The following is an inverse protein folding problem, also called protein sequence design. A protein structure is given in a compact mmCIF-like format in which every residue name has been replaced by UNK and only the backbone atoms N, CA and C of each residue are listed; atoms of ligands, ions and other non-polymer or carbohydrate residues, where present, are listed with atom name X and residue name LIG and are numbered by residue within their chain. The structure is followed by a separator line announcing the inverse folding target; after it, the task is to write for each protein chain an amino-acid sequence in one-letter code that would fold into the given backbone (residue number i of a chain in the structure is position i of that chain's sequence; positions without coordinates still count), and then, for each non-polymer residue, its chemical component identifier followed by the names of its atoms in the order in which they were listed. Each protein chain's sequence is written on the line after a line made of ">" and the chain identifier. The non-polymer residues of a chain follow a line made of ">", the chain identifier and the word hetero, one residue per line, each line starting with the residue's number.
data_IF_645763779441
#
_entry.id   IF_645763779441
#
_cell.length_a   1.000
_cell.length_b   1.000
_cell.length_c   1.000
_cell.angle_alpha   90.00
_cell.angle_beta   90.00
_cell.angle_gamma   90.00
#
_symmetry.space_group_name_H-M   'P 1'
#
loop_
_entity.id
_entity.type
_entity.pdbx_description
1 polymer ?
#
# COMPACT_ATOMS: atom_id res chain seq x y z
N UNK A 1 26.05 -24.55 -0.93
CA UNK A 1 26.73 -25.09 0.28
C UNK A 1 25.85 -24.51 1.76
N UNK A 2 25.31 -25.30 2.57
CA UNK A 2 24.51 -24.92 3.71
C UNK A 2 25.74 -24.04 4.34
N UNK A 3 25.06 -22.52 4.84
CA UNK A 3 26.26 -21.78 5.98
C UNK A 3 26.67 -22.79 7.50
N UNK A 4 25.84 -23.47 7.43
CA UNK A 4 26.21 -24.31 8.93
C UNK A 4 26.98 -25.67 8.32
N UNK A 5 27.41 -26.13 6.64
CA UNK A 5 28.68 -26.87 6.83
C UNK A 5 30.09 -26.21 6.59
N UNK A 6 29.74 -24.79 6.25
CA UNK A 6 31.10 -23.95 6.19
C UNK A 6 31.85 -23.52 7.83
N UNK A 7 30.55 -22.94 8.16
CA UNK A 7 30.74 -22.24 9.75
C UNK A 7 30.21 -22.68 10.38
N UNK A 8 29.68 -23.86 10.83
CA UNK A 8 29.21 -24.84 11.99
C UNK A 8 28.02 -24.11 12.73
N UNK A 9 27.47 -24.63 13.57
CA UNK A 9 26.33 -24.40 13.76
C UNK A 9 26.28 -23.21 15.31
N UNK A 10 26.88 -22.77 15.67
CA UNK A 10 27.16 -22.00 16.51
C UNK A 10 27.97 -20.61 16.05
N UNK A 11 28.51 -20.67 15.15
CA UNK A 11 28.96 -19.37 14.21
C UNK A 11 27.76 -18.37 14.38
N UNK A 12 27.84 -17.06 14.60
CA UNK A 12 27.01 -15.91 14.07
C UNK A 12 26.58 -16.10 12.28
N UNK A 13 25.28 -15.66 12.20
CA UNK A 13 24.61 -15.96 10.75
C UNK A 13 24.22 -14.83 10.52
N UNK A 14 24.47 -14.06 9.76
CA UNK A 14 23.73 -12.67 9.37
C UNK A 14 23.26 -12.76 7.78
N UNK A 15 21.93 -12.60 7.13
CA UNK A 15 21.36 -12.55 6.39
C UNK A 15 21.33 -10.67 5.88
N UNK A 16 22.20 -11.11 4.97
CA UNK A 16 23.13 -9.33 4.78
C UNK A 16 21.85 -9.25 3.46
N UNK A 17 21.43 -10.11 2.66
CA UNK A 17 20.47 -9.72 1.38
C UNK A 17 19.44 -10.47 0.98
N UNK A 18 17.94 -10.46 1.17
CA UNK A 18 16.70 -10.94 0.67
C UNK A 18 15.86 -10.35 -0.62
N UNK A 19 14.93 -10.90 -1.40
CA UNK A 19 14.33 -10.82 -1.77
C UNK A 19 15.25 -10.21 -3.35
N UNK A 20 15.10 -9.13 -3.19
CA UNK A 20 15.68 -8.00 -4.79
C UNK A 20 15.29 -8.74 -5.98
N UNK A 21 16.17 -9.59 -6.93
CA UNK A 21 15.84 -10.17 -8.21
C UNK A 21 15.28 -11.45 -8.37
N UNK A 22 14.72 -11.81 -6.68
CA UNK A 22 13.94 -13.03 -6.64
C UNK A 22 12.19 -12.37 -6.98
N UNK A 23 12.00 -11.28 -7.13
CA UNK A 23 11.09 -10.74 -7.14
C UNK A 23 11.02 -9.39 -7.52
N UNK A 24 11.56 -8.69 -8.93
CA UNK A 24 11.63 -7.55 -9.21
C UNK A 24 9.93 -6.44 -9.27
N UNK A 25 9.53 -5.60 -8.60
CA UNK A 25 8.37 -4.69 -8.28
C UNK A 25 8.47 -3.51 -8.75
N UNK A 26 7.93 -2.83 -9.63
CA UNK A 26 7.95 -1.53 -10.04
C UNK A 26 6.82 -0.93 -9.39
N UNK A 27 6.49 0.60 -8.98
CA UNK A 27 6.40 1.32 -8.01
C UNK A 27 4.35 1.64 -8.89
N UNK A 28 4.43 1.42 -9.88
CA UNK A 28 3.38 0.84 -11.26
C UNK A 28 2.52 -0.68 -11.36
N UNK A 29 2.95 -1.56 -11.06
CA UNK A 29 3.28 -2.86 -11.12
C UNK A 29 1.42 -3.02 -10.52
N UNK A 30 0.98 -3.52 -11.47
CA UNK A 30 -0.49 -4.20 -10.63
C UNK A 30 -0.38 -4.16 -9.00
N UNK A 31 -1.23 -3.93 -8.23
CA UNK A 31 -1.76 -4.10 -7.07
C UNK A 31 -1.35 -5.36 -6.19
N UNK A 32 -1.72 -6.54 -6.74
CA UNK A 32 -1.62 -7.72 -6.30
C UNK A 32 0.01 -8.06 -6.21
N UNK A 33 0.75 -7.50 -7.36
CA UNK A 33 2.49 -7.82 -7.64
C UNK A 33 2.67 -6.94 -6.31
N UNK A 34 2.94 -6.22 -6.16
CA UNK A 34 2.79 -4.89 -4.94
C UNK A 34 2.82 -5.42 -4.03
N UNK A 35 1.70 -6.23 -3.56
CA UNK A 35 0.97 -6.88 -2.31
C UNK A 35 2.09 -7.68 -1.91
N UNK A 36 2.56 -9.00 -2.87
CA UNK A 36 3.25 -9.77 -2.72
C UNK A 36 4.45 -9.99 -2.59
N UNK A 37 5.34 -8.48 -3.18
CA UNK A 37 6.32 -7.79 -2.59
C UNK A 37 6.43 -7.48 -1.23
N UNK A 38 5.42 -6.80 -0.62
CA UNK A 38 5.65 -6.79 0.57
C UNK A 38 5.53 -7.89 1.65
N UNK A 39 4.48 -9.06 1.53
CA UNK A 39 4.26 -10.20 1.61
C UNK A 39 5.54 -10.86 1.69
N UNK A 40 6.28 -10.80 0.54
CA UNK A 40 7.73 -11.29 0.53
C UNK A 40 8.76 -10.65 1.70
N UNK A 41 8.74 -9.39 1.83
CA UNK A 41 9.55 -8.69 2.95
C UNK A 41 9.20 -9.86 4.25
N UNK A 42 8.09 -8.99 4.29
CA UNK A 42 7.36 -9.79 5.51
C UNK A 42 7.85 -11.06 6.34
N UNK A 43 7.70 -12.28 5.15
CA UNK A 43 8.02 -13.44 5.32
C UNK A 43 9.07 -13.54 5.70
N UNK A 44 10.35 -13.44 5.12
CA UNK A 44 11.34 -13.06 5.19
C UNK A 44 11.85 -13.01 6.74
N UNK A 45 11.29 -11.50 7.15
CA UNK A 45 11.30 -10.74 8.39
C UNK A 45 10.82 -11.90 9.61
N UNK A 46 10.03 -11.83 9.44
CA UNK A 46 9.17 -13.35 10.26
C UNK A 46 9.87 -14.39 10.39
N UNK A 47 10.32 -15.18 9.75
CA UNK A 47 10.87 -16.53 9.76
C UNK A 47 12.68 -15.84 10.37
N UNK A 48 13.08 -14.20 10.43
CA UNK A 48 14.39 -14.10 11.08
C UNK A 48 14.48 -14.08 12.20
N UNK A 49 12.93 -12.87 12.84
CA UNK A 49 12.65 -12.96 14.17
C UNK A 49 12.15 -14.40 14.80
N UNK A 50 11.95 -15.45 13.78
CA UNK A 50 11.36 -16.35 15.09
C UNK A 50 12.89 -17.11 15.23
N UNK A 51 13.94 -17.03 14.68
CA UNK A 51 15.47 -17.48 14.50
C UNK A 51 16.37 -17.41 15.41
N UNK A 52 17.04 -18.39 16.56
CA UNK A 52 17.59 -18.23 17.48
C UNK A 52 18.89 -17.90 16.91
N UNK A 53 19.21 -18.50 15.76
CA UNK A 53 20.77 -18.15 14.87
C UNK A 53 20.56 -17.05 14.35
N UNK A 54 19.80 -15.98 13.37
CA UNK A 54 20.34 -15.70 12.40
C UNK A 54 20.13 -14.26 13.42
N UNK A 55 21.41 -13.37 13.54
CA UNK A 55 21.71 -12.25 14.09
C UNK A 55 20.82 -10.80 14.14
N UNK A 56 20.87 -10.96 12.40
CA UNK A 56 19.93 -9.97 11.90
C UNK A 56 19.72 -10.10 10.17
N UNK A 57 18.72 -9.55 9.59
CA UNK A 57 18.59 -9.55 8.10
C UNK A 57 18.30 -8.11 7.85
N UNK A 58 18.92 -7.85 6.08
CA UNK A 58 18.58 -6.93 5.73
C UNK A 58 18.15 -7.07 4.07
N UNK A 59 17.16 -6.09 3.73
CA UNK A 59 16.55 -6.33 2.41
C UNK A 59 17.19 -5.79 1.21
N UNK A 60 17.66 -6.71 0.34
CA UNK A 60 17.49 -6.16 -1.00
C UNK A 60 16.31 -5.68 -1.41
N UNK A 61 16.36 -4.09 -1.58
CA UNK A 61 17.22 -2.97 -1.12
C UNK A 61 16.60 -1.80 -0.91
N UNK A 62 17.00 -0.71 -0.48
CA UNK A 62 16.61 0.81 -0.05
C UNK A 62 15.59 1.36 -0.97
N UNK A 63 16.47 1.56 -2.24
CA UNK A 63 15.74 2.44 -3.21
C UNK A 63 16.03 1.30 -4.56
N UNK A 64 15.30 1.65 -5.44
CA UNK A 64 15.41 1.23 -6.68
C UNK A 64 17.04 1.93 -7.79
N UNK A 65 17.68 1.36 -8.03
CA UNK A 65 18.97 2.00 -8.63
C UNK A 65 19.56 1.38 -10.27
N UNK A 66 20.37 2.53 -10.80
CA UNK A 66 20.43 2.39 -12.08
C UNK A 66 21.95 1.14 -11.98
N UNK A 67 21.32 0.63 -13.33
CA UNK A 67 22.57 -0.75 -13.43
C UNK A 67 23.26 -0.78 -14.94
N UNK A 68 23.96 -1.82 -15.28
CA UNK A 68 24.69 -2.36 -16.10
C UNK A 68 23.65 -2.84 -17.10
N UNK A 69 23.99 -3.30 -18.57
CA UNK A 69 23.48 -3.76 -19.44
C UNK A 69 22.93 -5.37 -19.02
N UNK A 70 23.30 -6.17 -18.26
CA UNK A 70 22.73 -7.39 -18.02
C UNK A 70 22.32 -7.40 -16.88
N UNK A 71 22.07 -6.11 -16.59
CA UNK A 71 20.89 -6.45 -15.51
C UNK A 71 19.52 -5.49 -15.12
N UNK A 72 18.88 -5.74 -14.51
CA UNK A 72 17.69 -4.95 -14.58
C UNK A 72 16.26 -5.40 -15.66
N UNK A 73 14.79 -4.11 -15.78
CA UNK A 73 14.07 -4.70 -16.63
C UNK A 73 14.49 -4.15 -18.32
N UNK A 74 15.79 -4.03 -18.84
CA UNK A 74 16.22 -3.52 -20.21
C UNK A 74 16.49 -2.41 -20.26
N UNK A 75 15.65 -1.77 -19.29
CA UNK A 75 15.63 0.32 -19.03
C UNK A 75 17.06 0.50 -18.41
N UNK A 76 17.71 0.00 -18.05
CA UNK A 76 18.78 0.14 -16.92
C UNK A 76 18.45 0.58 -15.40
N UNK A 77 17.70 -0.07 -15.34
CA UNK A 77 17.07 -0.24 -13.57
C UNK A 77 16.60 -1.20 -12.84
N UNK A 78 17.45 -1.56 -11.64
CA UNK A 78 17.28 -2.49 -10.61
C UNK A 78 15.63 -1.91 -10.27
N UNK A 79 14.51 -2.97 -10.38
CA UNK A 79 13.37 -2.58 -9.46
C UNK A 79 13.16 -3.42 -8.82
N UNK A 80 14.17 -3.30 -7.11
CA UNK A 80 14.46 -4.17 -5.89
C UNK A 80 13.87 -3.23 -5.02
N UNK A 81 14.14 -1.88 -5.24
CA UNK A 81 13.51 -1.30 -3.79
C UNK A 81 12.22 -1.53 -2.98
N UNK A 82 11.95 -1.03 -2.03
CA UNK A 82 11.19 -0.98 -0.87
C UNK A 82 10.78 0.39 -1.31
N UNK A 83 11.53 1.64 -1.84
CA UNK A 83 10.76 2.68 -2.26
C UNK A 83 11.60 2.61 -3.88
N UNK A 84 11.12 3.77 -4.53
CA UNK A 84 11.47 4.04 -5.93
C UNK A 84 12.98 4.78 -5.77
N UNK A 85 13.21 5.32 -7.30
CA UNK A 85 14.68 5.73 -6.84
C UNK A 85 14.83 6.98 -6.71
N UNK A 86 13.70 7.78 -6.51
CA UNK A 86 13.49 9.05 -5.59
C UNK A 86 13.37 8.71 -4.48
N UNK A 87 12.74 7.42 -3.61
CA UNK A 87 13.28 7.72 -2.39
C UNK A 87 11.60 7.83 -1.88
N UNK A 88 10.42 7.62 -2.59
CA UNK A 88 9.29 7.49 -2.55
C UNK A 88 9.13 6.14 -2.25
N UNK A 89 8.30 5.81 -0.99
CA UNK A 89 7.85 4.16 -0.88
C UNK A 89 6.78 3.55 -1.48
N UNK A 90 7.31 2.52 -1.98
CA UNK A 90 6.58 1.38 -2.46
C UNK A 90 5.38 1.08 -1.10
N UNK A 91 4.66 0.08 -1.65
CA UNK A 91 3.65 -0.77 -0.65
C UNK A 91 4.66 -1.58 0.47
N UNK A 92 6.00 -2.38 -0.28
CA UNK A 92 6.77 -2.70 0.33
C UNK A 92 7.49 -2.46 1.71
N UNK A 93 7.52 -0.61 1.82
CA UNK A 93 8.08 0.30 2.23
C UNK A 93 7.25 -0.06 4.06
N UNK A 94 5.56 0.01 3.57
CA UNK A 94 5.17 -0.29 5.08
C UNK A 94 5.48 -1.82 5.86
N UNK A 95 6.11 -2.75 5.28
CA UNK A 95 6.59 -3.31 5.95
C UNK A 95 7.22 -2.99 7.03
N UNK A 96 8.34 -2.42 7.07
CA UNK A 96 9.20 -1.71 7.71
C UNK A 96 8.59 -0.72 8.67
N UNK A 97 7.94 0.42 8.24
CA UNK A 97 7.77 1.28 8.69
C UNK A 97 6.22 0.95 10.15
N UNK A 98 5.46 0.06 9.66
CA UNK A 98 4.88 -0.79 10.52
C UNK A 98 5.47 -1.29 11.45
N UNK A 99 7.16 -1.22 11.98
CA UNK A 99 7.29 -1.37 13.01
C UNK A 99 8.07 -0.59 13.70
N UNK A 100 8.28 0.81 13.39
CA UNK A 100 8.59 1.93 14.21
C UNK A 100 7.93 2.05 15.49
N UNK A 101 7.80 3.26 16.31
CA UNK A 101 6.85 3.02 17.50
C UNK A 101 5.69 4.26 17.10
N UNK A 102 5.94 5.20 16.28
CA UNK A 102 4.79 5.99 15.99
C UNK A 102 3.57 5.51 15.27
N UNK A 103 2.44 5.67 15.38
CA UNK A 103 1.33 5.67 15.10
C UNK A 103 1.45 5.57 13.22
N UNK A 104 1.11 3.94 12.76
CA UNK A 104 1.63 4.22 11.47
C UNK A 104 0.33 2.69 10.58
N UNK A 105 0.12 2.98 9.29
CA UNK A 105 -1.22 2.29 8.73
C UNK A 105 -1.23 2.49 7.59
N UNK A 106 -0.81 1.42 6.73
CA UNK A 106 -1.06 1.08 5.25
C UNK A 106 -2.04 0.14 4.52
N UNK A 107 -2.25 0.27 3.69
CA UNK A 107 -3.61 -0.57 3.09
C UNK A 107 -2.89 -1.02 1.82
N UNK A 108 -2.83 -2.53 1.47
CA UNK A 108 -2.03 -2.83 -0.11
C UNK A 108 -3.09 -2.58 -1.06
N UNK A 109 -4.35 -2.18 -1.06
CA UNK A 109 -5.03 -1.60 -2.37
C UNK A 109 -5.40 -0.03 -1.67
N UNK A 110 -6.04 0.21 -3.02
CA UNK A 110 -7.31 1.53 -3.04
C UNK A 110 -8.49 0.80 -3.12
N UNK A 111 -8.60 -0.18 -3.32
CA UNK A 111 -10.45 -0.48 -3.26
C UNK A 111 -11.00 -0.46 -4.77
N UNK A 112 -10.14 -0.15 -5.49
CA UNK A 112 -10.59 -0.01 -6.81
C UNK A 112 -10.56 -1.58 -7.78
N UNK A 113 -12.34 -2.01 -7.34
CA UNK A 113 -12.82 -3.12 -8.10
C UNK A 113 -12.11 -3.58 -9.45
N UNK A 114 -11.51 -2.54 -10.53
CA UNK A 114 -11.42 -3.34 -11.58
C UNK A 114 -9.76 -3.13 -11.90
N UNK A 115 -9.06 -3.04 -10.41
CA UNK A 115 -8.08 -3.27 -10.19
C UNK A 115 -7.80 -4.92 -10.56
N UNK A 116 -8.40 -5.88 -10.01
CA UNK A 116 -8.11 -6.75 -9.28
C UNK A 116 -9.04 -8.14 -10.66
N UNK A 117 -8.65 -8.91 -10.72
CA UNK A 117 -8.85 -9.92 -12.21
C UNK A 117 -10.52 -10.60 -11.74
N UNK A 118 -11.08 -10.28 -12.69
CA UNK A 118 -12.40 -10.55 -12.17
C UNK A 118 -13.38 -9.67 -11.17
N UNK A 119 -13.22 -8.37 -10.97
CA UNK A 119 -13.26 -7.52 -9.95
C UNK A 119 -13.72 -8.20 -8.46
N UNK A 120 -12.69 -9.59 -8.26
CA UNK A 120 -12.34 -10.01 -7.06
C UNK A 120 -11.11 -9.49 -6.07
N UNK A 121 -12.20 -8.30 -5.05
CA UNK A 121 -11.23 -7.70 -4.60
C UNK A 121 -9.61 -8.50 -3.34
N UNK A 122 -10.17 -9.70 -3.34
CA UNK A 122 -9.40 -10.81 -2.54
C UNK A 122 -9.25 -10.40 -1.05
N UNK A 123 -7.94 -10.62 -0.12
CA UNK A 123 -7.49 -10.97 0.64
C UNK A 123 -7.09 -9.17 0.92
N UNK A 124 -7.26 -8.42 1.74
CA UNK A 124 -6.80 -7.10 1.93
C UNK A 124 -6.00 -6.87 3.07
N UNK A 125 -4.76 -6.37 2.73
CA UNK A 125 -3.97 -6.34 4.02
C UNK A 125 -3.75 -4.74 4.80
N UNK A 126 -3.10 -4.88 5.83
CA UNK A 126 -2.98 -3.68 6.74
C UNK A 126 -1.83 -3.44 7.01
N UNK A 127 -0.69 -3.09 6.81
CA UNK A 127 0.54 -3.15 7.53
C UNK A 127 0.35 -1.70 8.42
N UNK A 128 0.41 -2.12 9.92
CA UNK A 128 0.14 -1.68 11.22
C UNK A 128 0.86 -2.03 11.95
N UNK A 129 1.57 -1.00 13.32
CA UNK A 129 1.32 -0.79 14.52
C UNK A 129 0.03 -0.90 15.41
N UNK A 130 -0.97 -0.50 15.01
CA UNK A 130 -2.34 -0.61 15.87
C UNK A 130 -2.69 -1.99 16.16
N UNK A 131 -3.10 -1.95 17.42
CA UNK A 131 -3.92 -3.14 17.88
C UNK A 131 -4.27 -3.81 17.39
N UNK A 132 -5.39 -3.21 16.78
CA UNK A 132 -6.63 -3.41 16.11
C UNK A 132 -7.28 -2.16 15.04
N UNK A 133 -8.28 -3.01 13.66
CA UNK A 133 -8.55 -1.88 13.17
C UNK A 133 -10.10 -2.47 13.06
N UNK A 134 -10.98 -1.17 13.05
CA UNK A 134 -12.56 -1.29 13.14
C UNK A 134 -12.91 -0.73 11.23
N UNK A 135 -13.38 -1.41 10.95
CA UNK A 135 -13.90 -1.63 9.22
C UNK A 135 -15.44 -0.93 9.66
N UNK A 136 -15.32 0.14 7.74
CA UNK A 136 -16.42 0.58 8.08
C UNK A 136 -17.16 0.50 6.50
N UNK A 137 -18.36 0.17 5.92
CA UNK A 137 -18.42 0.64 4.35
C UNK A 137 -19.92 0.98 4.75
N UNK A 138 -19.81 2.83 3.61
CA UNK A 138 -20.68 3.49 3.97
C UNK A 138 -20.77 4.17 5.13
N UNK A 139 -20.42 4.44 6.16
CA UNK A 139 -20.56 4.90 7.12
C UNK A 139 -21.02 3.18 8.22
N UNK A 140 -21.33 2.80 7.49
CA UNK A 140 -21.49 1.46 8.59
C UNK A 140 -20.83 0.61 9.14
N UNK A 141 -20.58 0.08 10.65
CA UNK A 141 -19.61 -0.81 10.88
C UNK A 141 -19.52 -1.57 10.01
N UNK A 142 -18.66 -2.60 10.08
CA UNK A 142 -18.70 -4.09 10.05
C UNK A 142 -18.04 -5.32 10.01
N UNK A 143 -16.89 -4.81 10.16
CA UNK A 143 -16.57 -5.35 11.50
C UNK A 143 -14.88 -4.78 12.08
N UNK A 144 -14.23 -5.67 13.50
CA UNK A 144 -13.13 -5.31 13.71
C UNK A 144 -12.02 -6.73 13.41
N UNK A 145 -10.90 -6.25 13.21
CA UNK A 145 -10.01 -6.70 12.51
C UNK A 145 -8.35 -6.86 13.37
N UNK A 146 -7.90 -7.69 13.60
CA UNK A 146 -6.31 -7.75 14.37
C UNK A 146 -5.30 -8.58 13.50
N UNK A 147 -3.78 -8.49 14.42
CA UNK A 147 -3.26 -8.33 13.73
C UNK A 147 -3.14 -10.00 13.53
N UNK A 148 -2.46 -10.99 12.27
CA UNK A 148 -2.28 -11.90 12.73
C UNK A 148 -1.59 -12.52 12.56
N UNK A 149 -1.48 -12.88 13.77
CA UNK A 149 -0.33 -13.70 14.88
C UNK A 149 -0.11 -14.82 14.29
N UNK A 150 -0.89 -15.52 13.84
CA UNK A 150 -1.07 -17.11 13.13
C UNK A 150 -0.57 -16.92 12.56
N UNK A 151 -0.46 -16.18 11.50
CA UNK A 151 0.48 -16.53 10.20
C UNK A 151 1.95 -16.13 10.30
N UNK A 152 1.80 -14.88 11.18
CA UNK A 152 3.08 -13.94 11.38
C UNK A 152 3.59 -13.94 12.61
N UNK A 153 4.15 -15.00 13.47
CA UNK A 153 4.41 -14.96 14.44
C UNK A 153 5.37 -14.31 15.77
N UNK A 154 6.17 -14.11 14.78
CA UNK A 154 7.39 -13.78 15.60
C UNK A 154 8.12 -12.28 15.18
N UNK A 155 7.76 -11.75 14.06
CA UNK A 155 8.00 -10.19 13.73
C UNK A 155 6.53 -9.44 14.79
N UNK A 156 6.92 -8.10 15.84
CA UNK A 156 6.57 -7.24 16.26
C UNK A 156 4.90 -6.61 15.78
N UNK A 157 5.08 -6.38 15.08
CA UNK A 157 4.16 -6.03 14.33
C UNK A 157 3.55 -6.92 13.06
N UNK A 158 2.56 -7.60 13.08
CA UNK A 158 2.42 -8.69 12.21
C UNK A 158 0.86 -7.87 11.24
N UNK A 159 1.05 -7.73 10.28
CA UNK A 159 -0.13 -6.98 9.79
C UNK A 159 -1.97 -7.80 9.60
N UNK A 160 -2.93 -6.55 9.84
CA UNK A 160 -3.87 -7.28 9.78
C UNK A 160 -4.45 -7.42 8.91
N UNK A 161 -5.49 -8.60 8.45
CA UNK A 161 -5.65 -9.43 7.23
C UNK A 161 -7.81 -8.69 7.43
N UNK A 162 -8.21 -8.34 6.03
CA UNK A 162 -9.37 -7.74 6.43
C UNK A 162 -10.00 -8.42 5.39
N UNK A 163 -11.30 -9.10 5.48
CA UNK A 163 -11.54 -10.12 4.50
C UNK A 163 -13.54 -9.66 4.41
N UNK A 164 -13.87 -9.27 5.60
CA UNK A 164 -15.08 -8.94 5.87
C UNK A 164 -16.01 -7.59 5.43
N UNK A 165 -16.34 -7.25 4.72
CA UNK A 165 -17.05 -6.36 4.53
C UNK A 165 -18.45 -6.13 4.23
N UNK A 166 -19.45 -7.14 4.74
CA UNK A 166 -20.51 -7.57 5.03
C UNK A 166 -21.08 -7.21 6.54
N UNK A 167 -20.24 -7.43 7.46
CA UNK A 167 -20.84 -7.19 8.66
C UNK A 167 -21.85 -7.67 9.12
N UNK A 168 -22.95 -7.19 9.38
CA UNK A 168 -24.55 -7.59 9.88
C UNK A 168 -25.43 -7.42 9.32
N UNK A 169 -25.07 -6.92 7.94
CA UNK A 169 -26.03 -6.88 6.93
C UNK A 169 -26.87 -7.57 6.26
N UNK A 170 -26.45 -8.56 6.32
CA UNK A 170 -27.41 -9.77 6.02
C UNK A 170 -28.63 -9.84 6.99
N UNK A 171 -28.21 -9.38 8.40
CA UNK A 171 -29.59 -10.07 9.41
C UNK A 171 -30.04 -8.84 9.19
N UNK A 172 -29.69 -7.28 8.85
CA UNK A 172 -30.30 -6.11 9.27
C UNK A 172 -30.72 -5.79 8.77
N UNK A 173 -30.65 -5.47 7.14
CA UNK A 173 -31.02 -4.99 5.61
C UNK A 173 -31.74 -6.09 5.25
N UNK A 174 -30.82 -7.12 5.00
CA UNK A 174 -31.54 -8.19 4.07
C UNK A 174 -32.48 -9.15 5.28
N UNK A 175 -32.88 -9.02 6.49
CA UNK A 175 -33.89 -9.89 7.98
C UNK A 175 -33.60 -10.99 7.17
N UNK A 176 -32.62 -11.91 6.97
CA UNK A 176 -31.98 -12.93 7.24
C UNK A 176 -32.51 -13.61 8.60
N UNK A 177 -32.29 -14.78 8.61
CA UNK A 177 -31.96 -15.37 10.48
C UNK A 177 -30.13 -15.53 10.44
N UNK A 178 -30.01 -15.52 11.64
CA UNK A 178 -28.71 -15.22 11.99
C UNK A 178 -27.91 -16.68 11.70
N UNK A 179 -28.74 -17.43 11.72
CA UNK A 179 -27.91 -19.24 10.84
C UNK A 179 -28.02 -19.60 9.53
N UNK A 180 -28.76 -18.49 8.63
CA UNK A 180 -28.68 -18.40 7.47
C UNK A 180 -27.66 -17.48 7.07
N UNK A 181 -27.49 -16.25 7.74
CA UNK A 181 -27.05 -15.19 7.44
C UNK A 181 -25.39 -15.54 7.85
N UNK A 182 -25.16 -16.00 8.55
CA UNK A 182 -23.48 -16.85 9.41
C UNK A 182 -23.18 -18.27 8.11
N UNK A 183 -24.10 -18.67 7.71
CA UNK A 183 -23.51 -19.38 6.50
C UNK A 183 -23.13 -18.63 4.99
N UNK A 184 -24.51 -17.87 4.87
CA UNK A 184 -24.13 -16.64 3.49
C UNK A 184 -23.22 -16.20 3.46
N UNK A 185 -22.72 -15.43 4.62
CA UNK A 185 -21.51 -14.33 4.44
C UNK A 185 -20.29 -15.64 4.39
N UNK A 186 -20.00 -16.63 4.95
CA UNK A 186 -18.92 -17.35 5.14
C UNK A 186 -19.07 -17.43 3.63
N UNK A 187 -19.88 -18.02 2.83
CA UNK A 187 -20.11 -18.18 1.62
C UNK A 187 -19.64 -17.25 0.27
N UNK A 188 -20.44 -15.93 0.38
CA UNK A 188 -20.03 -14.31 0.01
C UNK A 188 -18.37 -14.39 0.37
N UNK A 189 -17.71 -14.30 1.25
CA UNK A 189 -16.30 -13.80 1.87
C UNK A 189 -15.40 -14.92 0.99
N UNK A 190 -15.74 -15.81 0.95
CA UNK A 190 -14.90 -16.93 -0.58
C UNK A 190 -15.42 -16.77 -1.94
N UNK A 191 -16.37 -16.09 -2.17
CA UNK A 191 -16.72 -15.94 -3.23
C UNK A 191 -15.99 -14.49 -3.74
N UNK A 192 -16.05 -13.35 -2.59
CA UNK A 192 -15.06 -12.53 -3.55
C UNK A 192 -14.13 -12.45 -3.19
N UNK A 193 -13.23 -13.52 -3.02
CA UNK A 193 -11.83 -13.95 -3.06
C UNK A 193 -11.30 -14.75 -4.01
N UNK A 194 -12.65 -15.43 -4.29
CA UNK A 194 -11.58 -16.96 -5.63
C UNK A 194 -12.84 -17.07 -6.87
N UNK A 195 -13.90 -16.11 -6.72
CA UNK A 195 -15.09 -16.35 -7.55
C UNK A 195 -15.24 -17.59 -7.12
N UNK A 196 -15.96 -18.12 -8.64
CA UNK A 196 -16.01 -19.46 -8.91
C UNK A 196 -15.25 -20.38 -8.81
N UNK A 197 -14.19 -20.16 -8.42
CA UNK A 197 -12.65 -20.85 -7.96
C UNK A 197 -12.84 -21.64 -6.41
N UNK A 198 -13.62 -20.64 -5.29
CA UNK A 198 -13.54 -20.82 -4.43
C UNK A 198 -13.91 -22.74 -3.90
N UNK A 199 -13.52 -22.91 -2.77
CA UNK A 199 -13.46 -24.15 -1.79
C UNK A 199 -14.76 -24.58 -1.98
N UNK A 200 -14.92 -25.85 -1.88
CA UNK A 200 -15.42 -26.81 -1.28
C UNK A 200 -16.39 -26.26 -0.22
N UNK A 201 -15.89 -26.28 0.90
CA UNK A 201 -16.32 -25.33 2.19
C UNK A 201 -17.44 -24.35 1.92
N UNK A 202 -17.14 -23.38 0.79
CA UNK A 202 -17.73 -22.35 0.00
C UNK A 202 -19.28 -22.75 -0.20
N UNK A 203 -19.10 -23.47 -1.37
CA UNK A 203 -20.29 -24.13 -1.88
C UNK A 203 -21.48 -24.88 -0.96
N UNK A 204 -20.70 -25.98 -0.52
CA UNK A 204 -21.27 -26.06 1.41
C UNK A 204 -22.05 -24.80 1.97
N UNK A 205 -21.61 -24.20 2.15
CA UNK A 205 -22.11 -23.11 2.97
C UNK A 205 -23.45 -22.46 2.59
N UNK A 206 -22.83 -22.26 0.61
CA UNK A 206 -23.89 -21.79 -0.32
C UNK A 206 -25.65 -22.42 -0.22
N UNK A 207 -25.07 -23.65 -0.09
CA UNK A 207 -26.68 -24.74 -0.28
C UNK A 207 -26.48 -24.88 1.17
N UNK A 208 -25.99 -24.45 2.32
CA UNK A 208 -26.65 -24.21 3.91
C UNK A 208 -28.12 -23.29 3.39
N UNK A 209 -27.43 -22.10 3.04
CA UNK A 209 -28.11 -20.84 3.20
C UNK A 209 -29.71 -20.83 2.07
N UNK A 210 -29.14 -22.06 1.07
CA UNK A 210 -30.21 -21.80 0.04
C UNK A 210 -31.20 -22.86 0.78
N UNK A 211 -30.89 -23.73 1.67
CA UNK A 211 -31.68 -24.87 1.68
C UNK A 211 -32.67 -24.41 2.91
N UNK A 212 -31.91 -23.00 3.88
CA UNK A 212 -32.24 -22.63 5.27
C UNK A 212 -33.60 -21.42 4.80
N UNK A 213 -33.05 -20.77 3.86
CA UNK A 213 -33.67 -19.81 3.38
C UNK A 213 -35.42 -19.91 2.53
N UNK A 214 -35.03 -21.01 2.10
CA UNK A 214 -36.37 -20.94 1.32
C UNK A 214 -36.25 -20.24 -0.25
N UNK A 215 -35.15 -19.07 -0.23
CA UNK A 215 -35.33 -17.75 -0.88
C UNK A 215 -35.38 -18.86 -2.46
N UNK A 216 -35.64 -17.94 -3.43
CA UNK A 216 -35.73 -18.32 -4.92
C UNK A 216 -34.11 -18.26 -5.13
N UNK A 217 -33.99 -18.74 -6.02
CA UNK A 217 -32.40 -18.29 -7.18
C UNK A 217 -32.76 -17.06 -7.53
N UNK A 218 -33.24 -16.25 -7.58
CA UNK A 218 -32.95 -14.91 -8.40
C UNK A 218 -32.76 -14.18 -7.10
N UNK A 219 -33.55 -14.12 -5.82
CA UNK A 219 -32.94 -13.38 -4.48
C UNK A 219 -31.73 -14.07 -4.04
N UNK A 220 -31.36 -15.15 -3.99
CA UNK A 220 -29.43 -15.34 -3.60
C UNK A 220 -28.68 -15.15 -5.17
N UNK A 221 -29.16 -15.29 -6.32
CA UNK A 221 -28.60 -14.06 -7.56
C UNK A 221 -28.08 -12.85 -6.71
N UNK A 222 -28.92 -11.99 -6.16
CA UNK A 222 -29.03 -10.73 -6.17
C UNK A 222 -28.33 -10.14 -5.28
N UNK A 223 -28.30 -11.14 -3.66
CA UNK A 223 -27.79 -10.80 -2.23
C UNK A 223 -25.63 -10.91 -3.49
N UNK A 224 -25.54 -12.44 -4.17
CA UNK A 224 -23.99 -12.67 -4.21
C UNK A 224 -23.80 -11.31 -5.42
N UNK A 225 -24.23 -10.95 -6.06
CA UNK A 225 -24.35 -9.00 -6.95
C UNK A 225 -23.90 -8.22 -5.79
N UNK A 226 -24.70 -8.00 -5.25
CA UNK A 226 -24.67 -7.27 -4.25
C UNK A 226 -23.26 -6.98 -3.53
N UNK A 227 -23.30 -7.96 -2.81
CA UNK A 227 -21.85 -8.26 -1.89
C UNK A 227 -20.78 -8.68 -2.46
N UNK A 228 -20.60 -9.46 -3.72
CA UNK A 228 -19.32 -9.71 -4.05
C UNK A 228 -19.12 -9.01 -5.34
N UNK A 229 -20.04 -8.92 -6.45
CA UNK A 229 -19.90 -7.98 -7.39
C UNK A 229 -19.57 -6.94 -7.21
N UNK A 230 -20.30 -6.54 -6.23
CA UNK A 230 -20.27 -4.95 -6.04
C UNK A 230 -20.71 -3.77 -7.06
N UNK A 231 -21.37 -4.09 -8.12
CA UNK A 231 -22.15 -3.27 -8.91
C UNK A 231 -23.54 -2.66 -8.64
N UNK A 232 -23.08 -1.44 -8.41
CA UNK A 232 -24.58 -0.36 -8.39
C UNK A 232 -24.09 0.71 -8.49
N UNK A 233 -24.72 1.88 -8.66
CA UNK A 233 -25.06 2.93 -8.91
C UNK A 233 -24.66 4.02 -7.66
N UNK A 234 -23.71 3.26 -6.36
CA UNK A 234 -23.58 4.43 -5.16
C UNK A 234 -22.13 4.27 -5.07
N UNK A 235 -21.65 5.04 -5.30
CA UNK A 235 -20.27 5.47 -4.76
C UNK A 235 -19.75 4.94 -3.68
N UNK A 236 -19.02 3.45 -3.46
CA UNK A 236 -18.95 2.91 -2.63
C UNK A 236 -17.47 3.14 -1.21
N UNK A 237 -18.05 3.98 -0.28
CA UNK A 237 -16.75 4.21 0.39
C UNK A 237 -16.25 2.78 1.64
N UNK A 238 -14.76 3.13 1.67
CA UNK A 238 -14.56 2.11 2.86
C UNK A 238 -14.00 2.83 3.84
N UNK A 239 -14.05 2.87 5.05
CA UNK A 239 -12.96 3.54 6.62
C UNK A 239 -12.68 2.82 6.92
N UNK A 240 -11.23 2.83 7.10
CA UNK A 240 -10.45 1.95 8.21
C UNK A 240 -9.79 2.74 9.44
N UNK A 241 -10.54 2.35 10.37
CA UNK A 241 -10.08 3.28 11.88
C UNK A 241 -9.30 2.27 12.81
N UNK A 242 -7.84 2.71 12.54
CA UNK A 242 -6.76 2.34 13.79
C UNK A 242 -6.83 2.55 14.81
N UNK A 243 -6.60 1.90 15.82
CA UNK A 243 -6.78 2.25 17.44
C UNK A 243 -5.20 1.58 18.01
N UNK A 244 -4.85 1.96 18.93
CA UNK A 244 -3.88 1.80 19.77
C UNK A 244 -4.38 1.68 21.43
N UNK A 245 -5.25 0.74 22.03
CA UNK A 245 -5.74 0.58 23.27
C UNK A 245 -7.32 1.13 22.46
N UNK A 246 -7.84 1.83 23.47
CA UNK A 246 -9.08 2.32 22.94
C UNK A 246 -9.11 3.49 22.38
N UNK A 247 -7.82 4.24 21.84
CA UNK A 247 -7.88 5.20 21.65
C UNK A 247 -7.34 5.54 19.52
N UNK A 248 -8.35 6.12 19.04
CA UNK A 248 -8.31 6.09 17.46
C UNK A 248 -7.25 7.24 17.06
N UNK A 249 -6.33 6.32 16.37
CA UNK A 249 -5.14 6.75 15.98
C UNK A 249 -4.25 7.27 14.43
N UNK A 250 -5.54 6.19 14.15
CA UNK A 250 -5.21 6.31 12.43
C UNK A 250 -6.54 6.34 11.58
N UNK A 251 -6.77 6.85 10.61
CA UNK A 251 -7.81 6.92 9.81
C UNK A 251 -7.70 6.33 8.24
N UNK A 252 -7.93 5.78 7.50
CA UNK A 252 -7.71 5.44 5.95
C UNK A 252 -9.29 5.22 4.95
N UNK A 253 -9.74 6.41 4.44
CA UNK A 253 -10.77 6.41 3.52
C UNK A 253 -10.60 6.12 2.16
N UNK A 254 -11.09 4.86 1.79
CA UNK A 254 -10.97 4.53 0.13
C UNK A 254 -12.47 4.59 -0.08
N UNK A 255 -12.43 5.44 -1.71
CA UNK A 255 -13.18 5.52 -2.32
C UNK A 255 -13.40 5.54 -3.88
N UNK A 256 -13.82 5.30 -5.46
CA UNK A 256 -13.72 6.33 -6.18
C UNK A 256 -13.27 7.46 -6.23
N UNK A 257 -11.94 7.60 -7.21
CA UNK A 257 -11.64 9.09 -7.20
C UNK A 257 -12.58 10.15 -7.64
N UNK A 258 -12.83 11.15 -7.29
CA UNK A 258 -13.97 12.04 -7.71
C UNK A 258 -12.81 13.32 -8.02
N UNK A 259 -11.60 13.96 -7.53
CA UNK A 259 -11.26 14.62 -7.85
C UNK A 259 -9.70 14.29 -7.62
N UNK A 260 -8.83 14.55 -8.50
CA UNK A 260 -7.57 14.71 -8.30
C UNK A 260 -6.30 15.61 -7.94
N UNK A 261 -5.50 15.60 -6.93
CA UNK A 261 -4.70 16.71 -6.97
C UNK A 261 -3.15 16.36 -6.68
N UNK A 262 -2.24 17.35 -6.98
CA UNK A 262 -0.82 16.98 -7.50
C UNK A 262 -0.35 17.27 -5.50
N UNK A 263 0.01 16.40 -4.49
CA UNK A 263 0.74 16.84 -3.39
C UNK A 263 1.91 16.92 -3.92
N UNK A 264 2.47 18.35 -3.67
CA UNK A 264 3.86 19.00 -3.31
C UNK A 264 4.57 19.16 -2.30
N UNK A 265 5.77 18.61 -1.95
CA UNK A 265 6.42 18.46 -0.31
C UNK A 265 7.49 18.37 -0.67
N UNK A 266 8.41 19.78 -0.32
CA UNK A 266 10.11 19.57 -0.09
C UNK A 266 10.19 18.95 0.96
N UNK A 267 11.48 18.00 1.28
CA UNK A 267 11.79 18.13 2.65
C UNK A 267 12.48 19.00 3.45
N UNK A 268 12.98 20.08 3.03
CA UNK A 268 13.19 21.49 3.81
C UNK A 268 12.49 22.58 2.99
N UNK A 269 12.51 23.44 3.67
CA UNK A 269 12.12 24.64 3.27
C UNK A 269 13.10 26.14 3.58
N UNK A 270 14.30 25.52 3.90
CA UNK A 270 15.23 26.17 4.38
C UNK A 270 16.79 25.25 3.91
N UNK A 271 17.61 26.21 2.82
CA UNK A 271 18.90 25.54 2.83
C UNK A 271 20.14 26.77 2.82
N UNK A 272 21.07 26.04 3.47
CA UNK A 272 22.16 26.60 3.85
C UNK A 272 23.38 26.71 2.69
N UNK A 273 23.71 27.79 2.97
CA UNK A 273 25.45 27.70 1.95
C UNK A 273 26.75 27.74 3.13
N UNK A 274 27.28 26.61 2.56
CA UNK A 274 28.58 26.31 3.53
C UNK A 274 29.46 26.17 2.78
N UNK A 275 30.29 25.52 2.86
CA UNK A 275 31.62 24.68 2.02
C UNK A 275 31.20 23.74 0.85
N UNK A 276 29.72 23.45 0.20
CA UNK A 276 29.60 23.08 -0.72
C UNK A 276 27.87 23.55 -0.53
N UNK A 277 27.37 23.25 -1.68
CA UNK A 277 25.88 23.59 -2.24
C UNK A 277 25.31 22.53 -1.44
N UNK A 278 24.10 22.85 -1.03
CA UNK A 278 22.96 22.22 -0.06
C UNK A 278 21.63 22.02 -0.39
N UNK A 279 21.02 20.69 -0.96
CA UNK A 279 19.75 20.12 -1.61
C UNK A 279 19.17 19.76 -0.69
N UNK A 280 18.01 20.05 -1.35
CA UNK A 280 16.76 19.73 -0.63
C UNK A 280 15.75 18.73 -1.99
N UNK A 281 14.86 17.79 -1.59
CA UNK A 281 14.07 16.99 -2.49
C UNK A 281 12.47 17.79 -2.12
N UNK A 282 12.32 17.52 -3.70
CA UNK A 282 10.37 18.04 -3.50
C UNK A 282 9.98 17.15 -3.77
N UNK A 283 9.44 16.23 -3.06
CA UNK A 283 8.45 14.95 -3.53
C UNK A 283 7.14 15.25 -4.17
N UNK A 284 6.70 14.72 -5.10
CA UNK A 284 5.20 14.58 -5.70
C UNK A 284 4.32 13.24 -5.95
N UNK A 285 3.05 13.43 -5.55
CA UNK A 285 2.40 12.66 -5.24
C UNK A 285 0.95 12.83 -5.99
N UNK A 286 0.40 12.04 -6.68
CA UNK A 286 -0.77 12.38 -7.44
C UNK A 286 -2.05 11.49 -6.71
N UNK A 287 -2.57 12.00 -5.60
CA UNK A 287 -3.56 11.92 -5.07
C UNK A 287 -5.19 12.28 -5.28
N UNK A 288 -6.12 11.17 -4.25
CA UNK A 288 -7.37 11.38 -4.45
C UNK A 288 -7.67 12.44 -3.59
N UNK A 289 -9.29 12.97 -3.67
CA UNK A 289 -10.22 12.92 -2.67
C UNK A 289 -9.91 13.43 -0.93
N UNK A 290 -9.15 12.17 -0.86
CA UNK A 290 -9.23 11.27 0.38
C UNK A 290 -7.76 10.97 0.96
N UNK A 291 -6.65 11.90 -0.32
CA UNK A 291 -5.22 11.64 -0.01
C UNK A 291 -4.58 9.93 -0.19
N UNK A 292 -5.36 9.66 -0.82
CA UNK A 292 -4.93 8.36 -1.23
C UNK A 292 -3.76 8.22 -2.75
N UNK A 293 -3.09 7.92 -2.80
CA UNK A 293 -2.07 7.61 -3.95
C UNK A 293 -2.66 6.88 -4.96
N UNK A 294 -2.48 7.55 -6.12
CA UNK A 294 -3.35 7.47 -6.96
C UNK A 294 -1.68 6.50 -8.14
N UNK A 295 -1.60 5.11 -7.94
CA UNK A 295 -0.67 4.68 -8.50
C UNK A 295 -0.75 4.26 -10.23
N UNK A 296 -1.41 4.67 -10.91
CA UNK A 296 -1.89 4.41 -12.27
C UNK A 296 -1.46 5.94 -12.93
N UNK A 297 -1.37 7.11 -12.12
CA UNK A 297 -1.46 8.66 -12.69
C UNK A 297 -0.28 8.76 -12.91
N UNK A 298 0.36 9.12 -14.55
CA UNK A 298 1.15 9.30 -15.01
C UNK A 298 1.33 10.73 -15.54
N UNK A 299 0.64 11.43 -14.48
CA UNK A 299 0.61 13.12 -14.63
C UNK A 299 1.87 14.38 -15.01
N UNK A 300 2.28 14.89 -16.34
CA UNK A 300 3.23 15.48 -16.97
C UNK A 300 3.66 16.48 -16.19
N UNK A 301 4.76 16.50 -15.74
CA UNK A 301 5.17 17.93 -14.72
C UNK A 301 6.28 18.67 -15.59
N UNK A 302 6.04 19.62 -14.84
CA UNK A 302 6.76 20.81 -15.83
C UNK A 302 7.05 22.15 -14.54
N UNK A 303 8.74 22.03 -14.82
CA UNK A 303 9.14 23.02 -13.81
C UNK A 303 9.75 24.76 -13.88
N UNK A 304 9.49 25.43 -13.39
CA UNK A 304 10.11 26.19 -13.89
C UNK A 304 10.92 26.87 -12.01
N UNK A 305 12.14 28.05 -12.41
CA UNK A 305 12.57 28.08 -10.94
C UNK A 305 13.12 29.34 -11.30
N UNK A 306 12.95 30.45 -10.27
CA UNK A 306 13.39 31.89 -10.26
C UNK A 306 14.05 32.09 -8.46
N UNK A 307 15.31 32.78 -8.53
CA UNK A 307 16.08 33.05 -7.14
C UNK A 307 17.36 32.01 -7.33
N UNK A 308 18.10 32.22 -6.14
CA UNK A 308 19.26 31.26 -6.14
C UNK A 308 19.43 30.04 -6.16
N UNK A 309 18.47 29.29 -6.85
CA UNK A 309 18.15 27.79 -6.70
C UNK A 309 18.42 27.59 -8.35
N UNK A 310 18.77 25.57 -8.16
CA UNK A 310 19.14 24.99 -9.84
C UNK A 310 18.37 23.82 -9.89
N UNK A 311 17.80 23.32 -10.69
CA UNK A 311 17.23 22.15 -10.62
C UNK A 311 17.88 21.35 -10.63
N UNK A 312 18.22 19.94 -10.21
CA UNK A 312 19.26 18.63 -10.54
C UNK A 312 18.25 18.02 -11.69
N UNK A 313 18.45 17.64 -12.51
CA UNK A 313 17.64 17.09 -13.44
C UNK A 313 17.10 17.48 -14.34
N UNK A 314 15.79 16.90 -15.74
CA UNK A 314 15.03 17.23 -16.65
C UNK A 314 14.06 18.38 -15.37
N UNK A 315 13.57 19.25 -16.43
CA UNK A 315 12.34 19.95 -15.85
C UNK A 315 11.21 19.69 -16.14
N UNK A 316 11.02 18.85 -17.44
CA UNK A 316 9.89 18.48 -17.59
C UNK A 316 10.11 16.48 -17.54
N UNK A 317 8.89 15.96 -16.41
CA UNK A 317 9.07 14.61 -16.68
C UNK A 317 7.91 14.25 -16.42
N UNK A 318 7.07 12.63 -16.29
CA UNK A 318 6.31 12.01 -16.19
C UNK A 318 6.23 11.77 -14.36
N UNK A 319 4.75 11.40 -14.02
CA UNK A 319 4.74 10.57 -12.99
C UNK A 319 5.31 9.02 -12.70
N UNK A 320 5.33 8.30 -12.15
CA UNK A 320 5.81 6.62 -12.62
C UNK A 320 5.46 6.58 -11.13
N UNK A 321 4.24 5.87 -11.18
CA UNK A 321 3.45 5.06 -9.98
C UNK A 321 3.26 6.47 -8.98
N UNK A 322 2.28 6.87 -9.58
CA UNK A 322 1.51 7.93 -9.07
C UNK A 322 2.35 9.00 -8.26
N UNK A 323 3.75 8.71 -8.18
CA UNK A 323 4.77 9.57 -7.40
C UNK A 323 6.09 10.17 -8.34
N UNK A 324 6.56 11.02 -7.61
CA UNK A 324 7.69 10.88 -8.80
C UNK A 324 8.94 12.33 -7.57
N UNK A 325 10.68 12.46 -7.39
CA UNK A 325 10.74 13.90 -6.91
C UNK A 325 11.45 14.33 -7.34
N UNK A 326 12.15 15.68 -7.39
CA UNK A 326 13.06 16.59 -7.91
C UNK A 326 13.53 16.71 -6.97
N UNK A 327 14.81 17.54 -6.91
CA UNK A 327 16.36 17.73 -6.07
C UNK A 327 16.13 19.68 -6.82
N UNK A 328 16.60 19.86 -5.87
CA UNK A 328 16.68 21.31 -6.06
C UNK A 328 18.03 22.12 -5.20
N UNK A 329 18.83 22.69 -5.87
CA UNK A 329 20.54 22.85 -4.48
C UNK A 329 20.87 24.39 -5.26
N UNK A 330 21.36 24.99 -3.77
CA UNK A 330 21.89 26.18 -3.62
C UNK A 330 22.30 26.47 -4.86
N UNK A 331 22.68 27.81 -5.40
CA UNK A 331 23.62 28.68 -5.84
C UNK A 331 24.81 29.44 -5.52
N UNK A 332 24.78 29.34 -4.69
CA UNK A 332 25.96 30.20 -3.45
C UNK A 332 25.72 31.77 -3.33
N UNK A 333 24.20 31.98 -3.66
CA UNK A 333 23.84 33.29 -3.38
C UNK A 333 22.73 32.98 -2.50
N UNK A 334 22.27 33.94 -1.16
CA UNK A 334 21.36 33.98 -0.43
C UNK A 334 20.52 34.37 -0.78
N UNK A 335 19.35 34.13 -0.46
CA UNK A 335 17.95 35.21 -0.59
C UNK A 335 16.75 33.97 -0.92
N UNK A 336 15.50 34.34 -1.21
CA UNK A 336 14.16 33.77 -1.83
C UNK A 336 14.41 32.83 -3.26
N UNK A 337 14.19 31.72 -3.15
CA UNK A 337 14.18 30.54 -4.56
C UNK A 337 12.54 30.64 -4.82
N UNK A 338 12.24 30.69 -5.49
CA UNK A 338 11.14 29.78 -5.65
C UNK A 338 11.08 28.84 -7.12
N UNK A 339 10.05 27.63 -6.70
CA UNK A 339 9.71 26.58 -7.75
C UNK A 339 8.57 26.48 -7.95
N UNK A 340 8.35 26.92 -9.12
CA UNK A 340 6.68 26.42 -9.85
C UNK A 340 7.09 25.17 -10.37
N UNK A 341 5.45 24.36 -10.19
CA UNK A 341 5.43 22.92 -10.48
C UNK A 341 3.89 23.33 -11.17
N UNK A 342 4.20 22.74 -12.25
CA UNK A 342 2.97 22.88 -13.05
C UNK A 342 2.42 21.42 -13.69
N UNK A 343 1.49 21.13 -13.83
CA UNK A 343 0.86 19.83 -14.59
C UNK A 343 -0.21 19.60 -14.88
N UNK A 344 -0.73 18.58 -15.80
CA UNK A 344 -1.86 18.50 -16.36
C UNK A 344 -3.19 17.96 -15.36
N UNK A 345 -3.01 17.56 -14.12
CA UNK A 345 -3.95 17.06 -13.65
C UNK A 345 -4.49 17.98 -12.39
N UNK A 346 -3.65 19.27 -12.09
CA UNK A 346 -4.00 20.00 -10.77
C UNK A 346 -3.57 21.30 -11.08
N UNK A 347 -3.87 22.38 -10.22
CA UNK A 347 -3.61 23.61 -10.54
C UNK A 347 -2.03 23.83 -10.19
N UNK A 348 -1.21 24.99 -10.64
CA UNK A 348 0.03 25.47 -10.04
C UNK A 348 0.23 25.62 -8.70
N UNK A 349 1.76 25.08 -8.47
CA UNK A 349 1.96 24.63 -7.01
C UNK A 349 3.56 25.63 -6.90
N UNK A 350 3.66 26.45 -6.10
CA UNK A 350 4.92 27.53 -6.01
C UNK A 350 5.66 26.98 -4.80
N UNK A 351 6.61 26.35 -4.55
CA UNK A 351 7.63 26.00 -3.43
C UNK A 351 8.66 27.10 -3.32
N UNK A 352 8.39 27.76 -1.83
CA UNK A 352 9.22 28.85 -2.02
C UNK A 352 10.62 28.24 -1.10
N UNK A 353 11.70 28.51 -1.17
CA UNK A 353 12.88 28.31 -0.25
C UNK A 353 13.92 29.28 0.15
N UNK A 354 14.09 29.50 1.00
CA UNK A 354 14.70 30.87 1.71
C UNK A 354 16.38 29.47 1.95
N UNK A 355 17.72 30.44 1.12
CA UNK A 355 19.07 30.21 0.44
C UNK A 355 19.26 31.38 2.10
N UNK A 356 20.27 30.46 3.54
CA UNK A 356 20.79 31.32 4.35
C UNK A 356 22.12 31.14 3.67
#
# INVERSE_FOLDING_TARGET
>A
MSPMVVTGLKAPYFISEHNGHMYPTKSFDRENVRTEHALRHLRVIDKAFGSNRTSAVTGWCMADYNTHKDFGSGDRICYHGVTDMFREPKLAAAVYASQRKEPYMELSTNMAIGEFPGGQLGQIYVFTNCDYIKVYKNGKYTSTAYPNRKKFKNIPHPPVFINDFIGDALTEEEHLSEKTAKHLKKALILASRDGFSMPVSGYYHLLCAFLMSHMQVNTMYNLITKYVANWGDTLLTYTFEGYIGDKKVKTITKTAPTKIRLQVKPDSETLKIDDTYDVTRVSLSAVDQNGNKLSYADAVISLSIKGPLKIIGPKTFSLIGGDRAFWVRTTGEKGVGIVTVQSNIDAEHEVVITVE
#
